data_IF_701436261069
#
_entry.id   IF_701436261069
#
_cell.length_a   1.000
_cell.length_b   1.000
_cell.length_c   1.000
_cell.angle_alpha   90.00
_cell.angle_beta   90.00
_cell.angle_gamma   90.00
#
_symmetry.space_group_name_H-M   'P 1'
#
loop_
_entity.id
_entity.type
_entity.pdbx_description
1 polymer ?
#
# COMPACT_ATOMS: atom_id res chain seq x y z
N UNK A 1 -16.68 -28.05 -7.52
CA UNK A 1 -17.67 -27.62 -8.42
C UNK A 1 -17.13 -26.72 -9.24
N UNK A 2 -16.07 -27.99 -10.56
CA UNK A 2 -15.15 -27.23 -11.49
C UNK A 2 -15.99 -25.94 -12.47
N UNK A 3 -15.45 -24.89 -12.46
CA UNK A 3 -15.72 -23.99 -13.71
C UNK A 3 -14.64 -23.94 -14.73
N UNK A 4 -15.19 -24.56 -15.91
CA UNK A 4 -14.34 -24.56 -17.06
C UNK A 4 -13.65 -23.04 -17.44
N UNK A 5 -12.07 -23.25 -17.66
CA UNK A 5 -11.78 -22.11 -18.12
C UNK A 5 -12.22 -21.42 -19.31
N UNK A 6 -13.16 -22.11 -20.49
CA UNK A 6 -13.59 -21.64 -21.58
C UNK A 6 -14.60 -20.76 -21.37
N UNK A 7 -15.52 -20.40 -19.92
CA UNK A 7 -16.50 -19.86 -20.09
C UNK A 7 -16.24 -18.39 -19.47
N UNK A 8 -15.34 -17.83 -19.28
CA UNK A 8 -14.54 -16.66 -19.11
C UNK A 8 -14.91 -15.77 -20.17
N UNK A 9 -15.21 -13.84 -20.14
CA UNK A 9 -15.02 -13.44 -20.99
C UNK A 9 -14.15 -13.33 -21.57
N UNK A 10 -13.65 -12.37 -22.74
CA UNK A 10 -12.16 -12.59 -23.09
C UNK A 10 -11.62 -11.31 -23.33
N UNK A 11 -11.84 -10.67 -22.31
CA UNK A 11 -10.92 -9.18 -21.51
C UNK A 11 -10.40 -9.81 -20.47
N UNK A 12 -10.89 -11.24 -19.80
CA UNK A 12 -10.49 -11.56 -18.57
C UNK A 12 -8.92 -12.18 -18.59
N UNK A 13 -7.63 -11.13 -17.71
CA UNK A 13 -6.14 -11.29 -17.68
C UNK A 13 -5.83 -12.62 -17.52
N UNK A 14 -6.73 -13.53 -17.30
CA UNK A 14 -5.97 -15.28 -17.01
C UNK A 14 -5.93 -15.69 -18.37
N UNK A 15 -6.24 -15.51 -19.20
CA UNK A 15 -6.35 -16.09 -20.48
C UNK A 15 -5.41 -15.49 -21.44
N UNK A 16 -4.82 -14.11 -21.42
CA UNK A 16 -3.56 -13.46 -21.79
C UNK A 16 -2.05 -14.23 -21.38
N UNK A 17 -1.76 -15.05 -20.56
CA UNK A 17 -0.45 -15.32 -19.68
C UNK A 17 -0.39 -17.35 -19.92
N UNK A 18 0.40 -17.35 -21.15
CA UNK A 18 0.86 -18.37 -21.54
C UNK A 18 1.93 -19.12 -20.56
N UNK A 19 2.48 -18.17 -19.89
CA UNK A 19 3.60 -18.09 -18.88
C UNK A 19 3.33 -18.90 -17.36
N UNK A 20 1.75 -19.19 -17.31
CA UNK A 20 1.49 -19.80 -16.12
C UNK A 20 1.55 -21.57 -15.63
N UNK A 21 1.49 -22.09 -17.07
CA UNK A 21 1.45 -23.54 -17.00
C UNK A 21 2.54 -24.31 -16.48
N UNK A 22 3.36 -23.82 -15.24
CA UNK A 22 5.00 -24.14 -15.06
C UNK A 22 5.06 -23.83 -13.52
N UNK A 23 3.90 -23.12 -12.54
CA UNK A 23 3.91 -23.24 -11.41
C UNK A 23 3.41 -24.40 -10.60
N UNK A 24 4.02 -24.83 -9.97
CA UNK A 24 3.97 -25.81 -8.91
C UNK A 24 2.86 -25.89 -8.02
N UNK A 25 1.59 -25.98 -8.15
CA UNK A 25 0.70 -26.16 -7.52
C UNK A 25 0.13 -25.75 -5.80
N UNK A 26 1.16 -26.86 -5.48
CA UNK A 26 1.64 -26.80 -3.91
C UNK A 26 1.97 -25.99 -3.19
N UNK A 27 2.42 -24.73 -3.80
CA UNK A 27 3.13 -23.64 -3.28
C UNK A 27 2.04 -22.60 -2.55
N UNK A 28 0.77 -22.89 -3.12
CA UNK A 28 -0.38 -21.89 -3.35
C UNK A 28 -1.45 -22.23 -1.94
N UNK A 29 -0.88 -21.84 -1.00
CA UNK A 29 -2.63 -21.59 0.34
C UNK A 29 -3.52 -21.48 -0.25
N UNK A 30 -4.54 -21.82 -0.32
CA UNK A 30 -5.88 -22.28 -1.05
C UNK A 30 -6.31 -20.68 -0.85
N UNK A 31 -6.25 -19.86 -2.04
CA UNK A 31 -7.00 -18.41 -1.98
C UNK A 31 -8.49 -18.88 -2.63
N UNK A 32 -9.20 -19.40 -1.18
CA UNK A 32 -10.71 -18.95 -1.76
C UNK A 32 -11.06 -18.60 -2.85
N UNK A 33 -11.93 -18.80 -3.69
CA UNK A 33 -12.53 -17.67 -4.58
C UNK A 33 -13.53 -17.20 -4.07
N UNK A 34 -13.80 -15.53 -3.57
CA UNK A 34 -14.66 -15.03 -3.38
C UNK A 34 -15.48 -14.24 -4.50
N UNK A 35 -16.57 -14.31 -4.45
CA UNK A 35 -17.57 -13.58 -5.32
C UNK A 35 -17.01 -11.92 -5.53
N UNK A 36 -16.70 -11.15 -6.73
CA UNK A 36 -15.97 -10.40 -7.10
C UNK A 36 -16.22 -9.01 -6.72
N UNK A 37 -17.02 -9.25 -5.78
CA UNK A 37 -18.07 -7.82 -5.36
C UNK A 37 -17.69 -6.22 -4.90
N UNK A 38 -17.14 -6.14 -4.18
CA UNK A 38 -16.23 -5.24 -3.06
C UNK A 38 -15.11 -4.27 -3.65
N UNK A 39 -13.94 -5.12 -3.99
CA UNK A 39 -12.88 -4.81 -4.25
C UNK A 39 -12.38 -3.73 -5.78
N UNK A 40 -13.03 -4.68 -6.55
CA UNK A 40 -12.99 -3.97 -7.94
C UNK A 40 -13.34 -2.18 -7.94
N UNK A 41 -14.66 -2.17 -7.81
CA UNK A 41 -15.36 -0.53 -7.12
C UNK A 41 -14.19 0.32 -6.34
N UNK A 42 -13.43 -0.39 -5.59
CA UNK A 42 -12.25 0.46 -4.87
C UNK A 42 -10.96 0.79 -6.02
N UNK A 43 -10.66 -0.16 -6.82
CA UNK A 43 -9.23 0.12 -8.15
C UNK A 43 -10.02 0.34 -9.15
N UNK A 44 -11.13 0.92 -9.18
CA UNK A 44 -11.86 1.50 -10.82
C UNK A 44 -11.83 2.82 -10.58
N UNK A 45 -10.22 3.47 -10.41
CA UNK A 45 -10.10 4.56 -10.97
C UNK A 45 -8.99 4.81 -11.82
N UNK A 46 -10.22 4.82 -13.12
CA UNK A 46 -9.38 5.69 -14.53
C UNK A 46 -8.52 4.51 -15.61
N UNK A 47 -9.23 3.43 -15.79
CA UNK A 47 -8.67 3.52 -17.34
C UNK A 47 -9.22 4.33 -18.17
N UNK A 48 -7.48 4.28 -18.79
CA UNK A 48 -7.77 5.32 -20.10
C UNK A 48 -8.55 4.54 -21.48
N UNK A 49 -9.25 4.94 -21.84
CA UNK A 49 -9.88 4.87 -23.86
C UNK A 49 -10.87 5.87 -24.00
N UNK A 50 -9.78 6.72 -25.20
CA UNK A 50 -10.79 7.07 -26.52
C UNK A 50 -10.87 8.50 -26.07
N UNK A 51 -10.27 9.33 -27.19
CA UNK A 51 -10.51 10.61 -27.02
C UNK A 51 -11.95 11.44 -27.59
N UNK A 52 -12.67 12.17 -27.24
CA UNK A 52 -13.78 12.80 -27.85
C UNK A 52 -13.89 14.13 -26.51
N UNK A 53 -14.52 15.34 -27.25
CA UNK A 53 -14.22 16.76 -26.83
C UNK A 53 -14.45 17.38 -25.54
N UNK A 54 -13.40 18.05 -25.00
CA UNK A 54 -13.76 18.86 -23.66
C UNK A 54 -13.91 20.13 -23.70
N UNK A 55 -15.37 20.46 -23.22
CA UNK A 55 -15.30 21.70 -23.50
C UNK A 55 -15.50 22.14 -21.27
N UNK A 56 -14.78 23.13 -21.28
CA UNK A 56 -14.41 23.22 -19.90
C UNK A 56 -15.09 23.31 -18.94
N UNK A 57 -15.14 22.03 -17.78
CA UNK A 57 -15.59 22.55 -16.28
C UNK A 57 -16.82 21.66 -15.36
N UNK A 58 -16.71 20.68 -16.53
CA UNK A 58 -17.40 19.51 -15.57
C UNK A 58 -16.99 17.72 -16.22
N UNK A 59 -16.95 17.08 -15.81
CA UNK A 59 -17.22 15.42 -15.96
C UNK A 59 -18.79 15.04 -16.29
N UNK A 60 -19.05 15.16 -17.39
CA UNK A 60 -20.75 14.74 -17.32
C UNK A 60 -20.76 12.97 -17.74
N UNK A 61 -21.21 12.17 -16.72
CA UNK A 61 -21.56 11.14 -16.86
C UNK A 61 -23.45 11.02 -17.43
N UNK A 62 -23.18 10.73 -18.67
CA UNK A 62 -24.25 10.43 -19.01
C UNK A 62 -24.73 9.04 -19.45
N UNK A 63 -25.41 8.28 -18.38
CA UNK A 63 -26.26 6.60 -18.38
C UNK A 63 -27.32 6.65 -19.69
N UNK A 64 -27.41 5.60 -20.37
CA UNK A 64 -27.99 5.52 -21.51
C UNK A 64 -28.79 4.16 -20.53
N UNK A 65 -29.95 4.09 -20.22
CA UNK A 65 -31.08 3.03 -19.98
C UNK A 65 -32.13 2.73 -21.12
N UNK A 66 -31.60 1.24 -21.51
CA UNK A 66 -32.00 0.42 -22.89
C UNK A 66 -33.22 -0.46 -22.10
N UNK A 67 -34.74 -0.12 -21.81
CA UNK A 67 -35.59 -1.16 -21.61
C UNK A 67 -35.98 -1.51 -23.00
N UNK A 68 -35.76 -2.63 -23.38
CA UNK A 68 -36.63 -3.23 -24.23
C UNK A 68 -38.21 -3.33 -24.89
N UNK A 69 -39.00 -2.65 -23.61
CA UNK A 69 -40.54 -2.85 -23.40
C UNK A 69 -41.27 -1.93 -23.99
N UNK A 70 -40.75 -0.69 -24.54
CA UNK A 70 -41.06 0.31 -24.98
C UNK A 70 -40.05 1.69 -25.46
N UNK A 71 -40.54 1.75 -26.52
CA UNK A 71 -39.45 2.79 -27.13
C UNK A 71 -39.30 4.26 -26.12
N UNK A 72 -38.95 4.02 -25.24
CA UNK A 72 -38.50 5.87 -24.36
C UNK A 72 -37.09 5.41 -23.93
N UNK A 73 -36.30 6.31 -24.33
CA UNK A 73 -34.87 6.35 -23.98
C UNK A 73 -34.78 7.57 -22.93
N UNK A 74 -34.78 7.62 -21.55
CA UNK A 74 -34.91 8.30 -20.72
C UNK A 74 -33.45 8.99 -20.65
N UNK A 75 -32.98 10.17 -20.68
CA UNK A 75 -31.58 10.70 -20.56
C UNK A 75 -31.82 11.57 -19.08
N UNK A 76 -30.76 10.74 -18.01
CA UNK A 76 -30.38 11.25 -16.72
C UNK A 76 -28.88 11.96 -17.24
N UNK A 77 -28.72 13.57 -16.78
CA UNK A 77 -27.15 13.92 -16.60
C UNK A 77 -27.31 13.74 -15.84
N UNK A 78 -26.32 13.42 -15.05
CA UNK A 78 -25.40 13.39 -13.52
C UNK A 78 -24.35 14.20 -13.55
N UNK A 79 -24.06 15.53 -13.09
CA UNK A 79 -22.98 16.74 -12.34
C UNK A 79 -21.96 16.53 -11.52
N UNK A 80 -21.35 15.60 -10.74
CA UNK A 80 -20.55 15.47 -10.36
C UNK A 80 -19.85 16.49 -9.94
N UNK A 81 -19.83 17.66 -9.10
CA UNK A 81 -19.52 18.16 -8.82
C UNK A 81 -18.53 18.84 -7.58
N UNK A 82 -17.24 17.98 -7.37
CA UNK A 82 -16.68 18.56 -6.11
C UNK A 82 -16.45 19.76 -5.74
N UNK A 83 -16.74 20.04 -4.73
CA UNK A 83 -16.43 21.40 -4.32
C UNK A 83 -15.07 21.83 -3.78
N UNK A 84 -14.47 22.38 -4.32
CA UNK A 84 -13.05 23.15 -3.83
C UNK A 84 -12.92 23.85 -2.70
N UNK A 85 -13.72 23.66 -1.84
CA UNK A 85 -13.66 24.06 0.25
C UNK A 85 -12.76 22.56 0.59
N UNK A 86 -13.11 21.82 0.18
CA UNK A 86 -12.52 20.06 0.92
C UNK A 86 -10.84 19.80 1.22
N UNK A 87 -9.99 20.93 0.23
CA UNK A 87 -8.96 20.81 -0.15
C UNK A 87 -7.79 21.76 0.96
N UNK A 88 -8.58 22.12 1.97
CA UNK A 88 -8.39 23.56 2.60
C UNK A 88 -8.42 23.02 4.31
N UNK A 89 -9.52 21.98 5.30
CA UNK A 89 -10.00 21.92 6.10
C UNK A 89 -8.77 20.88 6.22
N UNK A 90 -8.57 20.65 7.67
CA UNK A 90 -7.77 19.42 8.22
C UNK A 90 -9.24 18.36 7.91
N UNK A 91 -9.00 16.94 8.23
CA UNK A 91 -9.77 16.10 8.00
C UNK A 91 -10.49 15.69 9.33
N UNK A 92 -10.22 16.30 10.35
CA UNK A 92 -10.88 16.54 11.73
C UNK A 92 -10.63 17.67 12.30
N UNK A 93 -11.61 17.72 13.41
CA UNK A 93 -11.28 19.12 14.55
C UNK A 93 -11.21 19.00 15.41
N UNK A 94 -11.07 17.63 16.25
CA UNK A 94 -10.66 17.10 17.72
C UNK A 94 -9.28 17.48 17.70
N UNK A 95 -8.61 17.94 18.54
CA UNK A 95 -7.50 17.58 19.23
C UNK A 95 -7.28 17.00 20.28
N UNK A 96 -7.00 15.32 19.99
CA UNK A 96 -6.31 14.35 19.84
C UNK A 96 -5.21 14.42 21.07
N UNK A 97 -4.52 15.33 21.31
CA UNK A 97 -3.14 15.47 22.12
C UNK A 97 -2.84 16.83 23.27
N UNK A 98 -4.61 16.79 23.49
CA UNK A 98 -4.70 18.27 23.92
C UNK A 98 -5.09 17.61 25.64
N UNK A 99 -4.63 17.64 26.74
CA UNK A 99 -5.14 16.79 27.82
C UNK A 99 -6.17 18.10 29.18
N UNK A 100 -6.77 19.14 28.00
CA UNK A 100 -7.83 19.52 28.96
C UNK A 100 -7.41 20.27 30.34
N UNK A 101 -6.35 20.55 30.47
CA UNK A 101 -5.62 21.58 31.82
C UNK A 101 -5.57 22.87 31.18
N UNK A 102 -6.21 23.21 29.85
CA UNK A 102 -5.86 24.42 28.81
C UNK A 102 -7.35 25.01 29.05
N UNK A 103 -8.25 24.59 29.81
CA UNK A 103 -9.61 25.11 30.39
C UNK A 103 -9.77 26.67 30.46
N UNK A 104 -8.79 27.02 30.06
CA UNK A 104 -8.51 29.30 30.45
C UNK A 104 -7.66 29.76 29.41
N UNK A 105 -7.83 28.77 28.04
CA UNK A 105 -7.78 29.42 26.66
C UNK A 105 -8.53 29.55 26.16
N UNK A 106 -9.28 30.61 26.11
CA UNK A 106 -10.62 31.39 25.46
C UNK A 106 -9.82 31.60 23.61
N UNK A 107 -10.42 31.18 23.10
CA UNK A 107 -10.58 30.95 21.33
C UNK A 107 -9.24 31.97 20.68
N UNK A 108 -8.40 31.38 20.75
CA UNK A 108 -6.78 32.93 20.66
C UNK A 108 -7.19 32.53 19.16
N UNK A 109 -7.61 33.21 18.33
CA UNK A 109 -7.62 33.20 16.81
C UNK A 109 -6.41 34.05 16.22
N UNK A 110 -5.34 33.45 16.98
CA UNK A 110 -3.97 34.09 16.74
C UNK A 110 -3.29 32.63 15.90
N UNK A 111 -2.03 32.88 15.30
CA UNK A 111 -1.05 32.06 14.47
C UNK A 111 -0.36 31.15 15.30
N UNK A 112 -1.01 29.56 15.39
CA UNK A 112 -0.51 29.00 15.86
C UNK A 112 1.04 29.02 15.81
N UNK A 113 1.58 29.18 17.67
CA UNK A 113 3.14 29.08 17.85
C UNK A 113 3.82 28.19 17.36
N UNK A 114 4.67 28.81 16.51
CA UNK A 114 5.50 28.16 15.82
C UNK A 114 6.48 27.27 16.71
N UNK A 115 6.86 27.68 18.32
CA UNK A 115 7.30 26.85 19.09
C UNK A 115 6.60 25.97 19.78
N UNK A 116 4.91 25.38 18.96
CA UNK A 116 4.49 24.18 19.60
C UNK A 116 4.45 23.16 18.19
N UNK A 117 4.64 23.79 16.93
CA UNK A 117 4.71 22.82 15.98
C UNK A 117 6.14 22.50 15.73
N UNK A 118 6.61 23.02 16.29
CA UNK A 118 8.42 22.89 16.05
C UNK A 118 8.20 21.16 17.28
N UNK A 119 8.05 21.41 18.20
CA UNK A 119 7.93 20.40 19.53
C UNK A 119 7.29 18.90 19.13
N UNK A 120 6.42 18.90 17.70
CA UNK A 120 5.80 18.31 17.28
C UNK A 120 6.69 17.09 16.32
N UNK A 121 7.45 17.89 15.85
CA UNK A 121 8.62 17.20 14.38
C UNK A 121 9.71 16.59 14.95
N UNK A 122 9.99 15.30 14.69
CA UNK A 122 11.09 14.93 14.96
C UNK A 122 12.49 15.63 15.21
N UNK A 123 13.61 15.39 16.23
CA UNK A 123 14.59 15.93 16.67
C UNK A 123 15.65 16.47 15.04
N UNK A 124 15.70 15.43 14.22
CA UNK A 124 16.58 15.25 12.80
C UNK A 124 16.20 14.51 12.07
N UNK A 125 16.42 14.49 10.80
CA UNK A 125 16.03 13.93 9.80
C UNK A 125 17.32 14.04 8.52
N UNK A 126 17.55 12.50 7.97
CA UNK A 126 18.85 12.86 6.75
C UNK A 126 18.54 13.37 5.77
N UNK A 127 19.47 14.11 5.35
CA UNK A 127 19.26 14.88 3.66
C UNK A 127 19.58 13.83 2.59
N UNK A 128 19.86 14.60 1.15
CA UNK A 128 19.78 13.06 0.19
C UNK A 128 21.22 12.91 0.39
N UNK A 129 22.21 13.87 0.80
CA UNK A 129 23.49 13.52 1.04
C UNK A 129 24.28 12.88 2.02
N UNK A 130 22.94 12.23 2.38
CA UNK A 130 23.12 11.94 4.10
C UNK A 130 23.68 12.44 5.57
N UNK A 131 23.60 13.61 5.17
CA UNK A 131 23.75 14.59 6.36
C UNK A 131 22.26 14.94 7.33
N UNK A 132 22.93 15.19 8.46
CA UNK A 132 22.06 15.47 9.58
C UNK A 132 21.44 16.82 9.99
N UNK A 133 20.37 16.99 10.10
CA UNK A 133 19.54 18.32 9.58
C UNK A 133 17.85 18.64 11.09
N UNK A 134 18.48 19.53 11.40
CA UNK A 134 17.05 19.78 12.32
C UNK A 134 15.85 20.61 11.84
N UNK A 135 14.47 20.13 11.79
CA UNK A 135 13.76 20.25 10.88
C UNK A 135 13.24 21.86 11.44
N UNK A 136 13.28 22.50 10.28
CA UNK A 136 13.21 24.53 10.49
C UNK A 136 11.30 24.34 10.22
N UNK A 137 10.31 25.66 11.47
CA UNK A 137 9.40 25.50 10.51
C UNK A 137 9.26 26.27 9.12
N UNK A 138 8.23 25.66 8.52
CA UNK A 138 7.94 26.08 7.31
C UNK A 138 8.94 25.68 6.36
N UNK A 139 9.95 24.51 6.30
CA UNK A 139 10.37 23.84 5.56
C UNK A 139 9.58 22.37 5.54
N UNK A 140 9.02 21.86 4.48
CA UNK A 140 8.27 21.01 4.29
C UNK A 140 9.01 19.60 4.19
N UNK A 141 10.76 19.81 3.60
CA UNK A 141 11.29 18.70 3.26
C UNK A 141 11.20 17.35 4.43
N UNK A 142 11.33 17.83 5.65
CA UNK A 142 10.81 16.65 6.67
C UNK A 142 9.84 15.73 6.56
N UNK A 143 8.74 16.99 6.48
CA UNK A 143 7.40 15.78 6.53
C UNK A 143 7.29 14.83 5.13
N UNK A 144 7.86 15.54 3.87
CA UNK A 144 8.28 14.87 3.02
C UNK A 144 8.75 13.50 3.20
N UNK A 145 9.56 13.37 3.60
CA UNK A 145 10.69 12.20 4.22
C UNK A 145 10.06 11.16 5.10
N UNK A 146 9.13 11.66 5.98
CA UNK A 146 8.52 11.35 6.75
C UNK A 146 7.32 10.48 6.35
N UNK A 147 6.72 10.77 4.98
CA UNK A 147 5.48 10.12 4.34
C UNK A 147 6.02 9.98 3.08
N UNK A 148 7.17 9.63 2.85
CA UNK A 148 7.99 9.17 1.52
C UNK A 148 7.54 7.16 1.13
N UNK A 149 6.61 7.36 0.26
CA UNK A 149 6.53 6.25 -0.08
C UNK A 149 7.17 5.81 -1.53
N UNK A 150 7.70 6.44 -2.47
CA UNK A 150 8.78 7.12 -3.76
C UNK A 150 9.14 5.60 -4.05
N UNK A 151 9.71 4.74 -2.98
CA UNK A 151 9.75 3.07 -3.26
C UNK A 151 8.79 2.15 -3.86
N UNK A 152 7.69 2.70 -3.04
CA UNK A 152 6.22 1.56 -3.46
C UNK A 152 5.74 2.16 -4.70
N UNK A 153 5.62 3.50 -4.92
CA UNK A 153 4.73 4.15 -6.10
C UNK A 153 5.85 3.14 -7.21
N UNK A 154 7.04 3.15 -7.47
CA UNK A 154 7.52 2.71 -8.68
C UNK A 154 7.40 1.06 -8.74
N UNK A 155 6.72 0.29 -7.72
CA UNK A 155 6.01 -1.22 -7.85
C UNK A 155 4.53 -1.13 -7.97
N UNK A 156 3.47 0.19 -7.43
CA UNK A 156 2.63 0.02 -7.31
C UNK A 156 1.92 -0.99 -8.23
N UNK A 157 2.05 -0.96 -9.66
CA UNK A 157 1.39 -1.59 -10.89
C UNK A 157 1.41 -3.27 -9.91
N UNK A 158 2.43 -3.69 -9.39
CA UNK A 158 2.47 -5.22 -8.93
C UNK A 158 2.47 -5.57 -7.37
N UNK A 159 1.97 -4.61 -6.66
CA UNK A 159 1.46 -4.55 -5.09
C UNK A 159 0.49 -5.53 -4.85
N UNK A 160 -0.41 -5.90 -5.59
CA UNK A 160 -1.53 -6.78 -5.78
C UNK A 160 -0.76 -8.35 -5.84
N UNK A 161 0.37 -8.39 -6.20
CA UNK A 161 0.91 -9.53 -6.05
C UNK A 161 1.37 -9.82 -4.23
N UNK A 162 2.30 -8.75 -4.12
CA UNK A 162 2.65 -8.38 -2.71
C UNK A 162 1.36 -8.69 -1.13
N UNK A 163 -0.20 -8.38 -1.61
CA UNK A 163 -0.87 -8.09 -0.86
C UNK A 163 -2.63 -7.96 -1.49
N UNK A 164 -3.32 -8.43 -0.69
CA UNK A 164 -4.83 -8.14 -0.98
C UNK A 164 -5.27 -6.13 -0.65
N UNK A 165 -6.03 -6.19 -1.79
CA UNK A 165 -6.95 -4.34 -1.44
C UNK A 165 -7.20 -4.48 -0.68
N UNK A 166 -7.06 -4.31 0.55
CA UNK A 166 -8.31 -4.27 1.59
C UNK A 166 -7.36 -4.12 2.90
N UNK A 167 -8.24 -2.91 3.72
CA UNK A 167 -8.06 -2.35 5.06
C UNK A 167 -6.70 -3.67 5.69
N UNK A 168 -5.80 -3.28 6.84
CA UNK A 168 -5.06 -3.77 7.50
C UNK A 168 -6.14 -4.64 8.27
N UNK A 169 -6.07 -5.99 9.10
CA UNK A 169 -6.58 -6.04 10.30
C UNK A 169 -5.87 -5.68 11.63
N UNK A 170 -7.28 -5.89 12.57
CA UNK A 170 -7.06 -5.05 13.76
C UNK A 170 -5.80 -5.79 14.35
N UNK A 171 -5.08 -5.35 15.67
CA UNK A 171 -3.84 -5.05 16.06
C UNK A 171 -3.84 -6.66 16.85
N UNK A 172 -5.03 -6.91 17.66
CA UNK A 172 -5.23 -8.32 18.62
C UNK A 172 -5.49 -9.43 17.59
N UNK A 173 -5.46 -9.30 16.10
CA UNK A 173 -6.10 -10.12 15.07
C UNK A 173 -4.33 -10.25 14.65
N UNK A 174 -3.32 -9.10 14.63
CA UNK A 174 -2.45 -9.43 14.06
C UNK A 174 -1.18 -10.29 15.28
N UNK A 175 -1.56 -10.14 16.46
CA UNK A 175 -1.19 -10.98 17.44
C UNK A 175 -1.60 -12.68 17.67
N UNK A 176 -2.67 -13.04 17.16
CA UNK A 176 -3.57 -14.03 16.83
C UNK A 176 -2.72 -14.88 16.13
N UNK A 177 -2.07 -14.28 14.64
CA UNK A 177 -1.58 -14.64 13.84
C UNK A 177 -0.10 -14.80 14.18
N UNK A 178 0.22 -14.87 15.27
CA UNK A 178 1.52 -14.81 16.15
C UNK A 178 2.71 -13.82 15.68
N UNK A 179 2.34 -13.11 15.07
CA UNK A 179 2.75 -11.78 14.50
C UNK A 179 3.37 -10.56 15.56
N UNK A 180 4.82 -10.71 15.70
CA UNK A 180 5.21 -9.57 16.65
C UNK A 180 5.03 -7.95 15.86
N UNK A 181 4.90 -6.97 16.82
CA UNK A 181 4.76 -5.97 16.36
C UNK A 181 6.40 -5.41 16.76
N UNK A 182 6.57 -4.91 15.19
CA UNK A 182 7.70 -4.24 15.32
C UNK A 182 7.67 -3.11 15.03
N UNK A 183 8.48 -1.53 15.78
CA UNK A 183 8.49 -0.55 15.00
C UNK A 183 9.27 0.19 14.06
N UNK A 184 8.93 1.06 13.27
CA UNK A 184 9.73 1.18 12.27
C UNK A 184 9.35 2.63 11.89
N UNK A 185 10.20 3.66 11.60
CA UNK A 185 10.05 5.03 11.41
C UNK A 185 9.90 5.27 9.87
N UNK A 186 10.11 4.19 9.33
CA UNK A 186 10.22 4.23 7.31
C UNK A 186 8.45 3.85 7.34
N UNK A 187 7.81 5.21 6.12
CA UNK A 187 6.80 5.34 5.75
C UNK A 187 6.12 3.64 4.61
N UNK A 188 7.14 3.59 3.82
CA UNK A 188 7.44 2.52 2.86
C UNK A 188 6.82 1.19 3.25
N UNK A 189 7.80 0.83 5.02
CA UNK A 189 7.28 -0.46 5.53
C UNK A 189 6.03 -0.57 6.18
N UNK A 190 5.42 0.56 6.59
CA UNK A 190 4.29 0.47 7.31
C UNK A 190 3.02 -0.69 6.91
N UNK A 191 2.74 -1.59 7.59
CA UNK A 191 2.18 -2.91 7.17
C UNK A 191 2.79 -3.66 6.37
N UNK A 192 4.22 -3.48 6.44
CA UNK A 192 4.99 -4.76 5.54
C UNK A 192 5.13 -6.24 6.87
N UNK A 193 4.56 -7.22 6.20
CA UNK A 193 5.12 -8.52 7.79
C UNK A 193 5.91 -9.33 6.89
N UNK A 194 6.15 -10.16 7.30
CA UNK A 194 6.88 -11.57 7.55
C UNK A 194 6.81 -12.15 8.18
N UNK A 195 7.51 -13.49 8.42
CA UNK A 195 7.31 -14.40 8.74
C UNK A 195 7.43 -14.44 10.53
N UNK A 196 6.44 -14.39 11.28
CA UNK A 196 6.53 -14.20 12.79
C UNK A 196 6.15 -12.77 13.10
N UNK A 197 6.65 -11.58 12.15
CA UNK A 197 6.18 -9.86 12.28
C UNK A 197 5.44 -9.40 11.50
N UNK A 198 5.07 -8.49 12.19
CA UNK A 198 4.88 -6.96 11.30
C UNK A 198 5.38 -5.58 11.82
N UNK A 199 5.64 -4.82 10.18
CA UNK A 199 6.38 -3.45 10.66
C UNK A 199 5.48 -2.62 10.83
N UNK A 200 5.23 -1.88 11.91
CA UNK A 200 4.04 -0.56 11.96
C UNK A 200 5.24 0.73 12.44
N UNK A 201 4.45 1.72 11.84
CA UNK A 201 5.28 3.46 11.98
C UNK A 201 4.23 3.63 13.23
N UNK A 202 4.79 4.41 14.31
CA UNK A 202 4.01 4.99 15.20
C UNK A 202 3.45 6.38 14.38
N UNK A 203 2.51 6.99 15.36
CA UNK A 203 1.84 7.67 14.49
C UNK A 203 2.47 9.25 14.54
N UNK A 204 2.76 9.86 13.68
CA UNK A 204 3.88 10.99 13.94
C UNK A 204 2.69 12.14 14.75
N UNK A 205 3.26 12.82 15.62
CA UNK A 205 2.38 13.51 16.90
C UNK A 205 1.82 14.58 16.12
N UNK A 206 2.90 15.49 14.80
CA UNK A 206 2.11 16.16 13.83
C UNK A 206 1.17 16.01 13.02
N UNK A 207 0.74 15.02 12.64
CA UNK A 207 -0.29 14.00 12.02
C UNK A 207 -1.91 14.23 12.88
N UNK A 208 -1.58 14.17 13.74
CA UNK A 208 -2.66 14.61 15.40
C UNK A 208 -3.26 15.84 15.45
N UNK A 209 -2.29 17.22 15.12
CA UNK A 209 -2.72 18.39 15.50
C UNK A 209 -3.51 19.01 13.75
N UNK A 210 -4.32 19.08 14.03
CA UNK A 210 -5.05 19.90 12.93
C UNK A 210 -4.61 21.20 12.35
N UNK A 211 -3.97 22.28 13.35
CA UNK A 211 -3.66 23.29 12.60
C UNK A 211 -1.95 22.89 11.95
N UNK A 212 -1.01 21.93 12.15
CA UNK A 212 -0.66 21.15 11.75
C UNK A 212 -1.00 20.81 9.87
N UNK A 213 -1.71 20.60 9.79
CA UNK A 213 -2.67 20.07 7.86
C UNK A 213 -2.77 21.70 7.67
N UNK A 214 -3.35 22.07 8.07
CA UNK A 214 -3.58 23.80 7.60
C UNK A 214 -2.22 24.48 7.01
N UNK A 215 -0.91 24.30 7.74
CA UNK A 215 -0.39 24.59 7.46
C UNK A 215 0.60 24.20 6.53
N UNK A 216 0.91 22.87 6.66
CA UNK A 216 1.98 21.49 5.64
C UNK A 216 0.93 21.20 4.76
N UNK A 217 0.01 20.44 5.01
CA UNK A 217 -0.66 19.56 3.75
C UNK A 217 -1.98 20.20 2.89
N UNK A 218 -2.02 21.47 3.05
CA UNK A 218 -3.03 22.36 2.38
C UNK A 218 -2.87 22.75 1.49
N UNK A 219 -3.52 22.28 -0.32
CA UNK A 219 -2.87 23.23 -1.43
C UNK A 219 -3.46 24.89 -1.33
N UNK A 220 -2.20 25.74 -1.50
CA UNK A 220 -2.67 27.16 -2.07
C UNK A 220 -2.86 27.17 -3.37
N UNK A 221 -3.56 28.69 -3.05
CA UNK A 221 -5.14 29.18 -3.91
C UNK A 221 -3.91 29.00 -5.53
N UNK A 222 -2.80 29.26 -5.96
CA UNK A 222 -1.57 29.04 -6.64
C UNK A 222 -1.52 27.67 -7.37
N UNK A 223 -1.64 26.71 -6.84
CA UNK A 223 -1.36 25.15 -7.57
C UNK A 223 -3.03 25.52 -8.43
N UNK A 224 -3.69 26.08 -8.25
CA UNK A 224 -4.79 26.33 -9.78
C UNK A 224 -4.03 26.91 -11.18
N UNK A 225 -3.19 27.62 -11.25
CA UNK A 225 -2.57 28.60 -12.42
C UNK A 225 -1.54 27.55 -13.40
N UNK A 226 -2.14 26.40 -13.51
CA UNK A 226 -1.89 26.02 -14.94
C UNK A 226 -3.05 24.70 -15.55
N UNK A 227 -4.35 25.61 -15.97
CA UNK A 227 -5.21 25.05 -16.95
C UNK A 227 -4.43 24.45 -17.88
N UNK A 228 -4.25 23.23 -17.48
CA UNK A 228 -3.38 22.09 -18.91
C UNK A 228 -2.30 21.59 -17.76
N UNK A 229 -1.86 21.63 -16.58
CA UNK A 229 -1.24 20.47 -15.81
C UNK A 229 -2.31 19.50 -14.96
N UNK A 230 -2.50 17.82 -15.88
CA UNK A 230 -3.39 17.44 -14.89
C UNK A 230 -2.58 16.41 -13.62
N UNK A 231 -0.89 17.35 -13.72
CA UNK A 231 -0.36 16.79 -12.27
C UNK A 231 -1.12 17.03 -10.77
N UNK A 232 -1.39 16.24 -10.11
CA UNK A 232 -1.49 16.86 -8.40
C UNK A 232 -0.68 17.15 -7.62
N UNK A 233 -0.73 18.35 -7.41
CA UNK A 233 0.18 19.37 -6.59
C UNK A 233 0.88 18.61 -5.05
N UNK A 234 1.64 18.69 -4.88
CA UNK A 234 2.49 18.10 -4.51
C UNK A 234 2.10 17.43 -2.76
N UNK A 235 1.56 19.17 -2.24
CA UNK A 235 1.04 19.09 -0.75
C UNK A 235 -0.51 18.32 -0.38
N UNK A 236 -0.88 18.33 -2.23
CA UNK A 236 -2.51 17.34 -1.79
C UNK A 236 -1.93 16.00 -1.87
N UNK A 237 -0.53 15.59 -2.91
CA UNK A 237 0.01 13.87 -2.47
C UNK A 237 0.27 13.79 -1.12
N UNK A 238 1.30 14.62 -0.58
CA UNK A 238 0.96 14.31 0.54
C UNK A 238 0.04 13.94 1.47
N UNK A 239 -1.26 15.33 1.24
CA UNK A 239 -2.15 14.92 2.51
C UNK A 239 -3.16 13.75 2.22
N UNK A 240 -2.90 12.96 0.92
CA UNK A 240 -3.28 11.98 0.49
C UNK A 240 -2.82 10.84 1.47
N UNK A 241 -1.32 10.84 0.93
CA UNK A 241 -0.52 9.64 2.14
C UNK A 241 -0.77 10.06 3.26
N UNK A 242 -0.72 11.26 3.94
CA UNK A 242 -1.16 10.92 5.54
C UNK A 242 -2.66 10.66 5.87
N UNK A 243 -3.68 10.91 5.28
CA UNK A 243 -5.14 10.18 5.30
C UNK A 243 -5.09 8.48 5.18
N UNK A 244 -4.90 8.37 4.18
CA UNK A 244 -4.30 6.88 3.92
C UNK A 244 -3.41 6.17 5.35
N UNK A 245 -2.48 6.55 5.66
CA UNK A 245 -1.74 6.78 6.86
C UNK A 245 -2.79 6.07 7.96
N UNK A 246 -3.38 8.10 8.24
CA UNK A 246 -4.36 7.87 9.50
C UNK A 246 -5.79 6.43 9.65
N UNK A 247 -6.05 5.92 7.94
CA UNK A 247 -7.17 5.53 7.87
C UNK A 247 -6.46 3.88 8.26
N UNK A 248 -5.53 3.62 7.87
CA UNK A 248 -4.91 1.83 8.00
C UNK A 248 -4.87 2.29 9.62
N UNK A 249 -4.39 3.02 10.63
CA UNK A 249 -5.18 3.39 11.99
C UNK A 249 -6.22 2.61 12.31
N UNK A 250 -7.18 3.77 11.60
CA UNK A 250 -8.35 3.42 12.11
C UNK A 250 -8.74 1.59 11.85
N UNK A 251 -8.17 0.92 10.66
CA UNK A 251 -8.64 -0.39 10.74
C UNK A 251 -8.00 -0.98 11.68
N UNK A 252 -6.20 -0.82 12.15
CA UNK A 252 -5.53 -1.10 13.23
C UNK A 252 -6.43 -1.19 14.54
N UNK A 253 -6.65 -0.16 14.80
CA UNK A 253 -7.60 0.06 16.02
C UNK A 253 -8.86 0.42 16.05
N UNK A 254 -9.68 -0.91 15.53
CA UNK A 254 -10.98 -0.83 15.89
C UNK A 254 -11.66 -1.34 16.97
N UNK A 255 -10.62 -2.05 18.24
CA UNK A 255 -11.57 -2.11 19.55
C UNK A 255 -10.50 -1.78 20.46
N UNK A 256 -11.33 -1.73 21.91
CA UNK A 256 -10.62 -0.54 22.74
C UNK A 256 -9.47 -1.73 23.46
N UNK A 257 -9.47 -3.15 22.85
CA UNK A 257 -8.04 -3.93 23.08
C UNK A 257 -7.20 -3.50 22.15
N UNK A 258 -7.85 -2.94 20.75
CA UNK A 258 -6.45 -2.93 20.32
C UNK A 258 -5.73 -1.36 20.69
N UNK A 259 -6.35 -0.57 21.63
CA UNK A 259 -6.24 0.81 21.53
C UNK A 259 -5.05 0.55 22.75
N UNK A 260 -5.12 -0.48 23.55
CA UNK A 260 -4.18 -0.95 24.57
C UNK A 260 -3.01 -1.56 23.84
N UNK A 261 -3.34 -2.00 23.21
CA UNK A 261 -2.21 -2.96 22.56
C UNK A 261 -0.89 -1.71 22.21
N UNK A 262 -1.29 -1.08 21.69
CA UNK A 262 -1.15 0.52 20.48
C UNK A 262 -0.22 0.82 21.56
N UNK A 263 -1.11 1.13 22.99
CA UNK A 263 -0.34 2.15 24.03
C UNK A 263 1.03 1.94 24.33
N UNK A 264 0.72 0.02 24.22
CA UNK A 264 1.91 -0.75 24.95
C UNK A 264 2.72 -0.89 24.01
N UNK A 265 2.87 -1.03 22.84
CA UNK A 265 3.64 -1.02 21.44
C UNK A 265 4.25 0.67 21.05
N UNK A 266 3.37 1.45 22.03
CA UNK A 266 3.97 3.13 22.09
C UNK A 266 3.28 3.27 20.28
N UNK A 267 2.56 2.61 19.77
CA UNK A 267 2.44 3.16 18.26
C UNK A 267 1.35 4.67 18.64
N UNK A 268 0.78 4.86 19.22
CA UNK A 268 -0.14 5.98 19.52
C UNK A 268 0.76 6.92 20.59
N UNK A 269 0.53 8.53 20.67
CA UNK A 269 0.89 9.22 21.88
C UNK A 269 0.41 8.90 23.02
N UNK A 270 0.95 9.12 24.05
CA UNK A 270 0.35 8.65 25.70
C UNK A 270 -1.01 9.98 25.58
N UNK A 271 -1.13 10.52 25.25
CA UNK A 271 -2.33 11.72 25.48
C UNK A 271 -3.40 11.19 24.78
N UNK A 272 -3.19 10.40 23.82
CA UNK A 272 -4.74 9.90 23.48
C UNK A 272 -5.37 9.21 23.91
N UNK A 273 -6.51 9.71 24.80
CA UNK A 273 -7.77 8.74 25.11
C UNK A 273 -8.39 7.71 23.80
N UNK A 274 -8.96 6.68 24.41
CA UNK A 274 -9.85 5.91 23.43
C UNK A 274 -11.50 6.75 23.23
N UNK A 275 -11.99 7.74 24.06
CA UNK A 275 -13.24 8.06 23.37
C UNK A 275 -12.68 9.80 22.33
N UNK A 276 -11.66 9.87 22.12
CA UNK A 276 -11.29 11.40 21.50
C UNK A 276 -11.00 10.44 19.99
N UNK A 277 -10.23 9.27 20.73
CA UNK A 277 -10.15 8.34 19.07
C UNK A 277 -10.97 7.71 18.25
N UNK A 278 -12.33 7.66 19.04
CA UNK A 278 -13.39 7.16 18.36
C UNK A 278 -14.13 8.62 17.75
N UNK A 279 -14.47 9.49 18.18
CA UNK A 279 -14.77 11.09 17.87
C UNK A 279 -13.65 11.17 16.54
N UNK A 280 -12.57 11.02 16.68
CA UNK A 280 -11.41 11.12 15.33
C UNK A 280 -11.72 10.40 14.23
N UNK A 281 -12.36 8.87 14.50
CA UNK A 281 -12.19 8.14 13.26
C UNK A 281 -13.60 8.32 12.57
N UNK A 282 -15.13 8.59 13.53
CA UNK A 282 -15.93 9.26 12.94
C UNK A 282 -15.73 10.43 11.71
N UNK A 283 -14.81 11.61 12.79
CA UNK A 283 -14.27 12.91 11.97
C UNK A 283 -13.97 12.36 10.17
N UNK A 284 -12.57 11.15 10.38
CA UNK A 284 -12.22 10.86 9.38
C UNK A 284 -12.98 10.18 7.89
N UNK A 285 -14.18 9.90 8.35
CA UNK A 285 -15.41 9.53 7.41
C UNK A 285 -14.68 8.01 6.38
N UNK A 286 -14.44 7.08 7.04
CA UNK A 286 -13.87 5.98 6.68
C UNK A 286 -14.60 5.29 5.20
N UNK A 287 -15.79 5.46 5.52
CA UNK A 287 -16.74 4.59 4.50
C UNK A 287 -16.50 4.97 3.01
N UNK A 288 -16.17 6.83 2.76
CA UNK A 288 -15.73 7.35 1.75
C UNK A 288 -14.54 8.06 1.87
N UNK A 289 -13.40 6.96 2.31
CA UNK A 289 -11.95 7.48 2.23
C UNK A 289 -11.29 7.59 1.10
N UNK A 290 -11.70 6.04 0.38
CA UNK A 290 -11.02 5.67 -0.76
C UNK A 290 -10.24 6.89 -1.81
N UNK A 291 -11.54 7.82 -2.12
CA UNK A 291 -10.75 8.93 -3.26
C UNK A 291 -10.26 9.97 -2.47
N UNK A 292 -9.90 9.95 -1.19
CA UNK A 292 -8.61 11.27 -0.60
C UNK A 292 -7.55 10.26 -0.02
N UNK A 293 -7.31 9.32 -0.31
CA UNK A 293 -6.03 8.50 0.35
C UNK A 293 -5.22 7.99 -0.92
N UNK A 294 -3.62 7.72 -0.75
CA UNK A 294 -2.94 7.50 -1.59
C UNK A 294 -3.08 6.06 -2.05
N UNK A 295 -2.90 5.35 -3.62
CA UNK A 295 -3.82 4.43 -3.61
C UNK A 295 -2.59 3.08 -2.78
N UNK A 296 -1.73 3.55 -2.33
CA UNK A 296 -0.78 2.52 -1.53
C UNK A 296 -1.45 1.89 -0.36
N UNK A 297 -2.53 2.35 0.24
CA UNK A 297 -2.89 2.71 1.29
C UNK A 297 -4.70 1.55 0.70
N UNK A 298 -4.39 1.57 -0.41
CA UNK A 298 -5.52 0.83 -0.43
C UNK A 298 -5.09 -0.95 -0.18
N UNK A 299 -3.99 -1.25 -0.38
CA UNK A 299 -3.41 -2.37 -0.28
C UNK A 299 -2.77 -2.38 1.71
N UNK A 300 -3.79 -3.07 2.24
CA UNK A 300 -3.49 -2.49 3.68
C UNK A 300 -1.99 -3.52 4.02
N UNK A 301 -2.00 -4.95 4.53
CA UNK A 301 -0.82 -5.92 4.57
C UNK A 301 -0.18 -6.32 3.30
N UNK A 302 1.27 -5.86 3.16
CA UNK A 302 2.07 -6.53 1.89
C UNK A 302 3.36 -7.55 2.89
N UNK A 303 3.74 -8.75 2.36
CA UNK A 303 4.14 -9.77 2.55
C UNK A 303 5.75 -9.37 2.14
N UNK A 304 6.65 -9.38 3.00
CA UNK A 304 8.26 -8.56 2.54
C UNK A 304 8.63 -9.56 1.60
N UNK A 305 8.53 -11.11 1.43
CA UNK A 305 9.06 -11.74 0.78
C UNK A 305 8.49 -11.74 -0.63
N UNK A 306 7.39 -11.14 -0.95
CA UNK A 306 6.81 -10.76 -2.48
C UNK A 306 7.57 -9.72 -2.34
N UNK A 307 7.44 -8.38 -2.02
CA UNK A 307 8.00 -7.40 -2.05
C UNK A 307 9.38 -6.98 -2.44
N UNK A 308 10.18 -8.01 -2.25
CA UNK A 308 11.61 -8.29 -2.21
C UNK A 308 11.85 -9.06 -3.89
N UNK A 309 10.94 -9.83 -4.13
CA UNK A 309 10.96 -10.72 -5.41
C UNK A 309 10.59 -9.58 -6.50
N UNK A 310 9.58 -8.65 -6.18
CA UNK A 310 9.18 -7.54 -7.01
C UNK A 310 9.91 -6.79 -7.29
N UNK A 311 10.91 -6.43 -6.25
CA UNK A 311 11.69 -5.03 -6.50
C UNK A 311 12.75 -5.71 -7.29
N UNK A 312 13.23 -7.01 -7.06
CA UNK A 312 14.25 -7.86 -7.59
C UNK A 312 14.20 -8.10 -9.35
N UNK A 313 13.09 -8.37 -9.53
CA UNK A 313 13.01 -8.37 -10.96
C UNK A 313 11.76 -7.08 -11.59
N UNK A 314 11.42 -5.98 -10.90
CA UNK A 314 11.07 -4.60 -11.67
C UNK A 314 12.35 -3.94 -11.63
N UNK A 315 13.44 -4.09 -10.76
CA UNK A 315 15.00 -3.11 -10.69
C UNK A 315 15.92 -3.78 -11.86
N UNK A 316 16.66 -3.40 -12.17
CA UNK A 316 17.97 -3.62 -13.40
C UNK A 316 19.01 -3.92 -11.96
N UNK A 317 19.24 -5.16 -12.13
CA UNK A 317 20.10 -5.87 -11.13
C UNK A 317 21.62 -5.20 -10.38
N UNK A 318 20.68 -4.20 -9.67
CA UNK A 318 21.86 -3.85 -8.31
C UNK A 318 20.98 -4.82 -7.01
N UNK A 319 21.78 -5.63 -6.63
CA UNK A 319 21.51 -6.58 -5.85
C UNK A 319 20.62 -6.05 -4.67
N UNK A 320 20.25 -5.03 -4.38
CA UNK A 320 20.10 -4.72 -3.24
C UNK A 320 18.35 -4.62 -3.01
N UNK A 321 17.83 -5.74 -2.21
CA UNK A 321 16.90 -6.08 -1.68
C UNK A 321 15.81 -5.15 -1.25
N UNK A 322 14.17 -4.95 -1.25
CA UNK A 322 13.20 -4.45 -0.58
C UNK A 322 14.00 -3.75 1.06
N UNK A 323 14.34 -4.74 1.53
CA UNK A 323 14.94 -4.38 2.61
C UNK A 323 16.53 -5.35 2.69
N UNK A 324 17.68 -4.41 3.47
CA UNK A 324 18.47 -4.85 3.32
C UNK A 324 18.86 -6.12 4.95
N UNK A 325 19.26 -6.95 4.51
CA UNK A 325 19.11 -8.31 5.31
C UNK A 325 19.53 -8.40 6.25
N UNK A 326 18.92 -9.16 7.64
CA UNK A 326 19.16 -9.27 8.87
C UNK A 326 18.82 -11.08 9.09
N UNK A 327 17.63 -11.68 8.19
CA UNK A 327 17.36 -12.77 8.79
C UNK A 327 16.99 -13.49 6.70
N UNK A 328 17.62 -13.26 6.27
CA UNK A 328 17.47 -13.76 4.66
C UNK A 328 17.91 -15.02 4.13
N UNK A 329 18.41 -15.41 4.95
CA UNK A 329 18.79 -17.27 5.19
C UNK A 329 17.42 -18.23 5.18
N UNK A 330 17.16 -17.82 6.64
CA UNK A 330 16.29 -19.09 7.28
C UNK A 330 14.90 -18.66 6.43
N UNK A 331 14.31 -17.39 5.80
CA UNK A 331 13.05 -17.39 5.30
C UNK A 331 13.08 -17.47 3.89
N UNK A 332 14.14 -17.36 3.11
CA UNK A 332 14.36 -17.58 1.70
C UNK A 332 14.22 -19.32 1.93
N UNK A 333 15.17 -20.06 2.58
CA UNK A 333 15.16 -21.49 2.50
C UNK A 333 13.89 -22.20 2.74
N UNK A 334 13.19 -21.69 4.18
CA UNK A 334 11.63 -21.83 4.46
C UNK A 334 10.79 -22.17 3.15
N UNK A 335 10.26 -21.03 2.37
CA UNK A 335 9.75 -20.90 1.10
C UNK A 335 9.97 -21.32 0.17
N UNK A 336 11.60 -21.57 0.06
CA UNK A 336 11.63 -21.86 -1.95
C UNK A 336 12.74 -23.59 -1.25
N UNK A 337 12.33 -24.21 0.27
CA UNK A 337 12.65 -25.25 0.58
C UNK A 337 12.36 -26.56 -0.75
N UNK A 338 10.72 -26.44 -0.83
CA UNK A 338 10.47 -27.63 -2.09
C UNK A 338 10.79 -27.61 -3.46
N UNK A 339 10.74 -26.10 -3.91
CA UNK A 339 11.14 -25.96 -4.99
C UNK A 339 12.84 -26.73 -5.55
N UNK A 340 13.59 -26.20 -4.37
CA UNK A 340 15.28 -26.28 -4.43
C UNK A 340 15.72 -28.04 -4.18
N UNK A 341 14.37 -28.48 -3.50
CA UNK A 341 14.87 -29.87 -3.20
C UNK A 341 14.36 -30.71 -4.43
N UNK A 342 12.83 -30.49 -5.46
CA UNK A 342 12.64 -30.79 -6.15
C UNK A 342 13.55 -30.97 -7.21
N UNK A 343 14.12 -29.40 -7.50
CA UNK A 343 15.08 -29.46 -8.36
C UNK A 343 16.36 -30.37 -8.05
N UNK A 344 16.69 -30.30 -6.83
CA UNK A 344 18.11 -31.01 -6.86
C UNK A 344 17.66 -32.79 -6.76
N UNK A 345 16.40 -33.40 -6.67
CA UNK A 345 16.03 -34.79 -6.98
C UNK A 345 15.74 -34.86 -8.53
N UNK A 346 15.48 -34.26 -9.21
CA UNK A 346 15.31 -34.23 -10.83
C UNK A 346 16.89 -34.05 -11.36
N UNK A 347 17.57 -33.18 -10.88
CA UNK A 347 19.19 -33.57 -11.12
C UNK A 347 19.53 -34.40 -11.55
N UNK A 348 19.64 -34.76 -9.77
CA UNK A 348 20.08 -36.20 -9.54
C UNK A 348 19.38 -37.41 -10.19
N UNK A 349 18.52 -37.11 -10.91
CA UNK A 349 17.87 -38.70 -11.10
C UNK A 349 18.16 -38.42 -12.64
N UNK A 350 18.29 -37.02 -13.13
CA UNK A 350 18.95 -37.14 -14.85
C UNK A 350 20.44 -37.23 -14.63
N UNK A 351 21.35 -36.64 -13.52
CA UNK A 351 22.70 -37.50 -13.48
C UNK A 351 22.83 -39.17 -13.20
N UNK A 352 21.90 -39.31 -12.66
CA UNK A 352 21.85 -41.18 -12.22
C UNK A 352 21.77 -41.83 -13.66
N UNK A 353 20.36 -41.28 -14.33
CA UNK A 353 20.36 -41.74 -15.84
C UNK A 353 21.15 -42.22 -16.74
N UNK A 354 21.89 -40.51 -16.31
CA UNK A 354 22.96 -40.50 -17.50
C UNK A 354 24.53 -41.34 -17.59
N UNK A 355 25.03 -41.17 -15.69
CA UNK A 355 25.87 -42.33 -15.50
C UNK A 355 24.86 -43.93 -15.65
N UNK A 356 24.18 -44.44 -15.72
CA UNK A 356 23.88 -45.16 -16.26
C UNK A 356 23.82 -45.54 -17.46
N UNK A 357 23.20 -44.64 -18.51
CA UNK A 357 23.33 -44.79 -19.72
C UNK A 357 24.67 -45.10 -20.46
N UNK A 358 25.74 -44.21 -19.63
CA UNK A 358 27.02 -44.45 -20.07
C UNK A 358 28.09 -45.20 -19.98
N UNK A 359 27.65 -46.24 -18.78
CA UNK A 359 27.35 -47.58 -18.40
C UNK A 359 26.96 -48.78 -19.03
N UNK A 360 26.25 -48.49 -20.22
CA UNK A 360 25.56 -49.67 -21.04
C UNK A 360 26.07 -49.49 -22.48
N UNK A 361 26.30 -50.43 -22.80
CA UNK A 361 26.92 -50.76 -24.24
C UNK A 361 26.86 -50.03 -25.49
N UNK A 362 25.41 -49.69 -25.37
CA UNK A 362 24.11 -49.05 -26.20
C UNK A 362 24.38 -48.21 -26.76
N UNK A 363 24.95 -46.99 -25.42
CA UNK A 363 24.71 -45.44 -25.15
C UNK A 363 26.06 -45.10 -25.62
N UNK A 364 26.94 -46.12 -24.73
CA UNK A 364 28.94 -45.86 -24.43
C UNK A 364 29.18 -45.24 -26.22
N UNK A 365 28.91 -46.12 -27.03
CA UNK A 365 29.38 -46.40 -28.37
C UNK A 365 28.37 -44.65 -29.23
N UNK A 366 27.70 -43.52 -28.51
CA UNK A 366 27.27 -42.74 -29.61
C UNK A 366 27.48 -41.06 -29.07
N UNK A 367 28.44 -40.85 -30.20
CA UNK A 367 29.37 -39.34 -30.24
C UNK A 367 28.47 -38.09 -29.09
N UNK A 368 26.80 -38.25 -29.75
CA UNK A 368 26.10 -37.38 -29.51
C UNK A 368 25.58 -37.32 -28.11
N UNK A 369 25.85 -38.64 -27.46
CA UNK A 369 25.14 -38.46 -25.72
C UNK A 369 26.67 -38.41 -24.69
N UNK A 370 28.02 -38.79 -25.52
CA UNK A 370 29.00 -38.45 -24.87
C UNK A 370 29.53 -36.82 -24.56
N UNK A 371 29.27 -36.15 -26.03
CA UNK A 371 29.55 -34.95 -26.10
C UNK A 371 28.19 -34.16 -24.99
N UNK A 372 27.15 -34.56 -24.78
CA UNK A 372 26.26 -33.40 -24.17
C UNK A 372 26.25 -33.97 -22.22
N UNK A 373 27.20 -35.19 -21.85
CA UNK A 373 27.29 -35.26 -20.45
C UNK A 373 28.54 -35.14 -19.86
N UNK A 374 29.73 -34.88 -21.04
CA UNK A 374 30.93 -34.31 -20.31
C UNK A 374 31.29 -32.60 -20.96
N UNK A 375 30.01 -32.12 -20.49
CA UNK A 375 30.21 -30.40 -20.24
C UNK A 375 29.05 -30.17 -19.09
#
# INVERSE_FOLDING_TARGET
>A
MWTDLHTLPETNPLRKTDALKNIEIESLETINPFTLAPWEARIQTDEPISERPTVPGGLIQIAFSSSARNKLVGYGVAIEKQPSRYRKLPPFAIRLLDNGSDKNIMIDSGPPDNKKLRSLLPACYRTELDDLVPPSVGDITCVEKELDLQRLSHIFDWLWVAGRPMPPRPLHYQLLLNREIFVTERMDMHLVWTTGRIFLKPIPRFLLEPCFWKNYLSCDKTCKSMQGCSKECKSQSLRKRAIGFLFSYTALISHESDYYIARDKHLLPSEVQWQRWRTFVEQLGTEHIYPKIDARFFYGELRLSRLNKIYYFSRRPLLRGYMANWNQYGTFFQDNFGWLASATVYVAIVLAAMQVGLATKALANNDTFQSASHR
#
